data_IF_737339083258
#
_entry.id   IF_737339083258
#
_cell.length_a   1.000
_cell.length_b   1.000
_cell.length_c   1.000
_cell.angle_alpha   90.00
_cell.angle_beta   90.00
_cell.angle_gamma   90.00
#
_symmetry.space_group_name_H-M   'P 1'
#
loop_
_entity.id
_entity.type
_entity.pdbx_description
1 polymer ?
#
# COMPACT_ATOMS: atom_id res chain seq x y z
N UNK A 1 -12.49 -17.53 -16.85
CA UNK A 1 -11.29 -17.90 -15.86
C UNK A 1 -10.86 -16.50 -15.41
N UNK A 2 -11.11 -16.83 -13.89
CA UNK A 2 -10.62 -15.16 -12.75
C UNK A 2 -9.39 -15.49 -11.86
N UNK A 3 -8.48 -14.84 -12.29
CA UNK A 3 -7.00 -15.15 -11.41
C UNK A 3 -8.02 -14.45 -9.59
N UNK A 4 -7.86 -15.65 -8.77
CA UNK A 4 -7.78 -15.27 -7.21
C UNK A 4 -7.10 -15.22 -6.50
N UNK A 5 -5.70 -14.17 -6.89
CA UNK A 5 -4.38 -14.03 -6.29
C UNK A 5 -3.86 -15.15 -5.85
N UNK A 6 -2.26 -15.17 -4.77
CA UNK A 6 -1.76 -16.29 -4.34
C UNK A 6 -1.96 -16.74 -3.33
N UNK A 7 -2.40 -18.06 -2.92
CA UNK A 7 -2.27 -19.07 -1.99
C UNK A 7 -1.88 -18.13 -0.62
N UNK A 8 -2.52 -17.69 0.59
CA UNK A 8 -2.05 -17.49 1.46
C UNK A 8 -1.16 -18.56 2.14
N UNK A 9 -1.38 -19.65 1.59
CA UNK A 9 -0.49 -20.40 2.44
C UNK A 9 0.89 -21.55 2.17
N UNK A 10 0.85 -21.08 0.31
CA UNK A 10 1.65 -21.74 -0.62
C UNK A 10 2.22 -21.06 -1.43
N UNK A 11 1.88 -19.32 -1.46
CA UNK A 11 2.79 -18.46 -2.30
C UNK A 11 2.16 -18.59 -3.70
N UNK A 12 1.75 -19.52 -4.13
CA UNK A 12 1.62 -19.95 -5.50
C UNK A 12 0.07 -19.63 -6.10
N UNK A 13 0.05 -18.80 -7.14
CA UNK A 13 -1.29 -17.94 -8.53
C UNK A 13 -2.67 -19.80 -8.32
N UNK A 14 -3.48 -19.24 -7.85
CA UNK A 14 -4.83 -20.05 -7.64
C UNK A 14 -5.70 -19.70 -8.73
N UNK A 15 -6.01 -20.29 -9.62
CA UNK A 15 -6.79 -19.71 -11.02
C UNK A 15 -8.29 -20.62 -10.72
N UNK A 16 -9.23 -20.00 -10.40
CA UNK A 16 -10.68 -20.36 -10.40
C UNK A 16 -11.36 -20.68 -11.64
N UNK A 17 -11.78 -21.58 -12.02
CA UNK A 17 -12.84 -21.64 -13.08
C UNK A 17 -13.99 -22.16 -12.45
N UNK A 18 -15.22 -21.37 -12.80
CA UNK A 18 -16.41 -21.72 -12.19
C UNK A 18 -17.45 -21.47 -13.55
N UNK A 19 -18.59 -22.41 -13.06
CA UNK A 19 -18.94 -22.31 -14.35
C UNK A 19 -20.77 -21.68 -13.72
N UNK A 20 -21.47 -21.05 -14.29
CA UNK A 20 -22.77 -20.32 -13.72
C UNK A 20 -23.92 -20.53 -14.87
N UNK A 21 -25.15 -20.91 -14.14
CA UNK A 21 -26.28 -21.12 -15.00
C UNK A 21 -26.95 -19.66 -15.75
N UNK A 22 -26.22 -18.33 -15.31
CA UNK A 22 -26.76 -16.81 -15.89
C UNK A 22 -25.47 -16.21 -15.73
N UNK A 23 -25.22 -15.01 -16.64
CA UNK A 23 -24.34 -14.21 -17.12
C UNK A 23 -24.38 -13.47 -15.71
N UNK A 24 -25.44 -13.14 -15.48
CA UNK A 24 -25.61 -11.91 -13.62
C UNK A 24 -24.87 -12.56 -12.68
N UNK A 25 -24.86 -14.34 -12.17
CA UNK A 25 -24.43 -14.73 -11.23
C UNK A 25 -22.50 -15.16 -11.68
N UNK A 26 -22.37 -15.10 -13.33
CA UNK A 26 -20.90 -14.73 -13.35
C UNK A 26 -20.16 -13.66 -13.04
N UNK A 27 -21.05 -12.60 -13.08
CA UNK A 27 -20.68 -11.06 -13.20
C UNK A 27 -20.51 -11.07 -11.66
N UNK A 28 -21.55 -11.21 -10.88
CA UNK A 28 -21.73 -10.99 -9.11
C UNK A 28 -20.85 -11.78 -8.67
N UNK A 29 -20.13 -13.17 -9.08
CA UNK A 29 -18.92 -13.97 -8.42
C UNK A 29 -17.67 -13.87 -8.96
N UNK A 30 -17.55 -12.64 -10.19
CA UNK A 30 -16.33 -12.17 -10.44
C UNK A 30 -16.31 -10.76 -9.72
N UNK A 31 -17.16 -9.98 -9.41
CA UNK A 31 -17.26 -8.91 -8.87
C UNK A 31 -16.77 -9.31 -7.05
N UNK A 32 -17.55 -10.24 -6.60
CA UNK A 32 -17.10 -10.78 -5.27
C UNK A 32 -15.44 -11.38 -5.51
N UNK A 33 -15.36 -12.31 -5.92
CA UNK A 33 -13.40 -12.08 -6.52
C UNK A 33 -12.58 -11.40 -6.48
N UNK A 34 -13.14 -10.53 -7.42
CA UNK A 34 -12.26 -9.18 -7.82
C UNK A 34 -12.12 -8.25 -6.06
N UNK A 35 -13.21 -8.25 -5.54
CA UNK A 35 -13.43 -7.54 -4.46
C UNK A 35 -12.76 -8.00 -2.97
N UNK A 36 -12.84 -9.02 -3.10
CA UNK A 36 -12.32 -9.80 -1.61
C UNK A 36 -10.67 -10.01 -2.28
N UNK A 37 -10.32 -9.75 -3.55
CA UNK A 37 -8.67 -9.87 -4.02
C UNK A 37 -8.05 -8.51 -3.20
N UNK A 38 -8.83 -7.07 -3.63
CA UNK A 38 -8.86 -6.16 -3.35
C UNK A 38 -8.76 -5.46 -1.94
N UNK A 39 -9.57 -6.50 -0.86
CA UNK A 39 -9.48 -6.38 0.24
C UNK A 39 -8.32 -7.35 1.13
N UNK A 40 -8.27 -8.14 0.33
CA UNK A 40 -6.98 -8.95 1.09
C UNK A 40 -5.65 -8.41 0.65
N UNK A 41 -5.42 -7.59 -0.55
CA UNK A 41 -4.35 -6.96 -0.63
C UNK A 41 -4.50 -5.68 0.19
N UNK A 42 -4.96 -4.99 0.52
CA UNK A 42 -5.52 -4.19 1.51
C UNK A 42 -5.61 -4.56 2.93
N UNK A 43 -5.82 -5.68 3.41
CA UNK A 43 -5.40 -6.21 4.84
C UNK A 43 -4.76 -6.04 5.72
N UNK A 44 -3.52 -6.13 4.96
CA UNK A 44 -2.11 -6.00 5.47
C UNK A 44 -1.50 -4.26 5.34
N UNK A 45 -1.80 -3.17 4.96
CA UNK A 45 -1.87 -2.27 4.93
C UNK A 45 -2.60 -1.07 5.72
N UNK A 46 -4.04 -1.74 6.03
CA UNK A 46 -4.77 -1.42 7.18
C UNK A 46 -4.65 -1.10 8.68
N UNK A 47 -2.89 -1.94 8.92
CA UNK A 47 -2.80 -1.75 10.45
C UNK A 47 -1.35 -0.82 10.60
N UNK A 48 -1.11 -0.73 9.03
CA UNK A 48 0.50 -0.15 9.05
C UNK A 48 0.54 1.63 9.23
N UNK A 49 1.31 1.89 10.10
CA UNK A 49 1.55 3.56 9.79
C UNK A 49 2.06 4.04 8.98
N UNK A 50 2.14 5.38 8.62
CA UNK A 50 3.39 6.26 7.14
C UNK A 50 4.59 5.85 7.85
N UNK A 51 4.63 5.53 8.78
CA UNK A 51 6.45 5.64 9.32
C UNK A 51 6.50 4.18 9.14
N UNK A 52 6.37 3.37 9.65
CA UNK A 52 6.41 1.75 9.49
C UNK A 52 6.20 1.41 7.51
N UNK A 53 5.51 1.45 7.46
CA UNK A 53 5.39 1.47 5.26
C UNK A 53 6.84 2.17 5.28
N UNK A 54 7.36 3.48 5.30
CA UNK A 54 8.55 4.33 4.74
C UNK A 54 9.73 3.27 5.02
N UNK A 55 9.72 2.46 6.30
CA UNK A 55 10.76 1.76 6.57
C UNK A 55 10.73 0.74 5.50
N UNK A 56 9.73 0.14 5.41
CA UNK A 56 9.07 -1.01 4.09
C UNK A 56 9.94 -0.63 3.34
N UNK A 57 9.33 0.36 2.30
CA UNK A 57 9.72 1.07 0.84
C UNK A 57 11.31 1.50 1.53
N UNK A 58 11.93 1.64 1.91
CA UNK A 58 13.50 2.51 2.42
C UNK A 58 14.38 1.03 1.93
N UNK A 59 13.64 0.28 3.13
CA UNK A 59 14.48 -1.63 2.68
C UNK A 59 14.15 -2.11 1.35
N UNK A 60 13.27 -1.90 0.83
CA UNK A 60 12.84 -2.14 -1.08
C UNK A 60 13.92 -1.52 -1.92
N UNK A 61 13.60 0.01 -1.08
CA UNK A 61 14.57 0.75 -2.52
C UNK A 61 16.08 0.49 -2.22
N UNK A 62 16.56 0.47 -0.56
CA UNK A 62 17.69 0.14 -0.65
C UNK A 62 18.57 -1.29 -1.81
N UNK A 63 17.66 -2.14 -1.99
CA UNK A 63 18.15 -3.20 -2.79
C UNK A 63 18.83 -2.36 -4.43
N UNK A 64 18.08 -1.50 -5.13
CA UNK A 64 18.07 -0.63 -6.09
C UNK A 64 18.76 0.57 -5.87
N UNK A 65 19.34 0.89 -4.86
CA UNK A 65 19.93 2.20 -5.10
C UNK A 65 21.21 2.31 -4.34
N UNK A 66 22.05 3.00 -4.58
CA UNK A 66 23.46 3.28 -3.69
C UNK A 66 23.50 3.56 -2.10
N UNK A 67 24.08 3.03 -1.70
CA UNK A 67 23.94 3.16 -0.15
C UNK A 67 23.79 5.38 -0.10
N UNK A 68 24.66 5.84 -0.48
CA UNK A 68 24.15 7.39 -0.17
C UNK A 68 23.04 7.92 -1.25
N UNK A 69 21.99 7.48 -2.02
CA UNK A 69 20.82 7.43 -2.16
C UNK A 69 20.23 7.54 -1.29
N UNK A 70 20.33 6.17 -0.75
CA UNK A 70 19.33 5.33 0.78
C UNK A 70 19.15 6.11 1.59
N UNK A 71 20.41 6.82 2.09
CA UNK A 71 20.86 7.52 3.10
C UNK A 71 20.60 9.22 3.10
N UNK A 72 20.04 9.75 1.47
CA UNK A 72 19.76 11.07 1.29
C UNK A 72 18.09 10.66 1.61
N UNK A 73 17.43 9.79 1.14
CA UNK A 73 16.21 9.71 1.03
C UNK A 73 15.57 9.80 2.69
N UNK A 74 16.21 8.82 3.45
CA UNK A 74 16.09 8.17 4.98
C UNK A 74 16.34 10.23 5.47
N UNK A 75 17.43 11.16 5.04
CA UNK A 75 17.03 12.22 5.69
C UNK A 75 16.12 13.02 5.31
N UNK A 76 15.73 12.73 4.14
CA UNK A 76 14.81 13.55 3.01
C UNK A 76 13.29 12.91 3.48
N UNK A 77 13.51 12.30 4.24
CA UNK A 77 11.73 11.53 4.89
C UNK A 77 11.79 11.93 6.76
N UNK A 78 12.66 12.36 7.39
CA UNK A 78 12.82 12.63 8.74
C UNK A 78 11.91 13.38 9.06
N UNK A 79 11.74 14.53 8.46
CA UNK A 79 10.57 15.45 8.19
C UNK A 79 8.95 15.34 7.92
N UNK A 80 8.63 13.88 7.41
CA UNK A 80 7.87 13.69 7.07
C UNK A 80 7.46 12.50 8.11
N UNK A 81 8.37 11.84 8.63
CA UNK A 81 8.00 10.64 9.68
C UNK A 81 7.89 11.46 10.95
N UNK A 82 8.12 12.93 11.29
CA UNK A 82 7.93 13.79 12.20
C UNK A 82 6.77 14.14 12.35
N UNK A 83 5.96 14.22 11.69
CA UNK A 83 4.50 14.89 11.01
C UNK A 83 3.69 13.77 10.78
N UNK A 84 3.66 12.97 9.86
CA UNK A 84 2.74 11.48 9.54
C UNK A 84 3.23 10.55 9.71
N UNK A 85 3.97 10.35 10.67
CA UNK A 85 4.36 9.20 10.45
C UNK A 85 3.58 8.09 11.47
N UNK A 86 3.19 9.05 12.41
CA UNK A 86 2.14 8.37 13.26
C UNK A 86 0.53 8.01 12.65
N UNK A 87 -0.02 8.30 11.49
CA UNK A 87 -0.98 8.56 10.90
C UNK A 87 -1.08 6.93 10.20
N UNK A 88 -2.12 6.30 9.81
CA UNK A 88 -2.15 5.03 9.43
C UNK A 88 -2.31 5.28 8.16
N UNK A 89 -1.45 4.37 7.40
CA UNK A 89 -1.25 4.67 6.06
C UNK A 89 -2.68 4.81 5.15
N UNK A 90 -4.00 4.10 5.59
CA UNK A 90 -5.13 3.83 5.28
C UNK A 90 -5.87 5.42 5.46
N UNK A 91 -5.29 5.91 6.73
CA UNK A 91 -6.07 7.44 7.07
C UNK A 91 -5.51 7.98 6.53
N UNK A 92 -4.43 7.96 5.47
CA UNK A 92 -3.90 9.23 5.07
C UNK A 92 -4.63 10.13 4.16
N UNK A 93 -4.87 11.57 4.11
CA UNK A 93 -5.77 11.97 3.13
C UNK A 93 -4.47 13.00 2.51
N UNK A 94 -5.41 13.84 1.45
CA UNK A 94 -4.67 14.77 1.11
C UNK A 94 -4.78 16.22 1.71
N UNK A 95 -5.49 16.56 2.74
CA UNK A 95 -5.28 17.37 3.89
C UNK A 95 -4.26 17.41 4.53
N UNK A 96 -3.98 15.99 4.77
CA UNK A 96 -2.76 15.49 5.98
C UNK A 96 -1.37 16.44 5.11
N UNK A 97 -1.03 15.93 3.97
CA UNK A 97 -0.39 15.79 3.26
C UNK A 97 -0.25 17.53 2.72
N UNK A 98 -1.26 18.27 2.09
CA UNK A 98 -1.11 19.42 1.63
C UNK A 98 -0.68 20.52 3.32
N UNK A 99 -1.18 19.93 4.46
CA UNK A 99 -0.85 20.78 6.29
C UNK A 99 0.41 20.78 6.17
N UNK A 100 0.90 19.06 6.00
CA UNK A 100 2.23 18.92 5.77
C UNK A 100 3.21 19.93 5.06
N UNK A 101 2.96 20.24 3.87
CA UNK A 101 3.55 21.11 2.91
C UNK A 101 3.56 22.13 3.24
N UNK A 102 2.70 22.74 3.71
CA UNK A 102 2.23 24.22 4.08
C UNK A 102 3.60 24.35 5.27
N UNK A 103 3.46 23.50 5.91
CA UNK A 103 4.13 23.62 7.35
C UNK A 103 5.53 23.51 6.74
N UNK A 104 5.98 22.32 6.24
CA UNK A 104 7.52 22.25 5.54
C UNK A 104 8.08 23.70 5.31
N UNK A 105 7.21 24.45 3.86
CA UNK A 105 7.10 25.87 3.37
C UNK A 105 7.73 26.44 4.36
N UNK A 106 7.22 27.43 5.57
CA UNK A 106 6.85 28.09 6.70
C UNK A 106 8.27 27.64 7.67
N UNK A 107 8.84 26.48 7.97
CA UNK A 107 10.10 26.30 8.60
C UNK A 107 10.92 25.89 8.15
N UNK A 108 11.26 26.32 6.55
CA UNK A 108 12.38 26.20 5.62
C UNK A 108 12.92 27.52 5.33
N UNK A 109 12.31 28.58 6.25
CA UNK A 109 12.94 30.01 6.22
C UNK A 109 13.70 29.79 7.24
#
# INVERSE_FOLDING_TARGET
MVDAGPDPVTGKRKQVTRTFGTLREAKAEYASIVHRRYEAERAPLSQVTVDEWLDQWLAMKAEDLEESTAYSYTMTLARVRGRLGHIRLQDLTEDHVTAWMRWALQEGR
#
